data_IF_904573610626
#
_entry.id   IF_904573610626
#
_cell.length_a   1.000
_cell.length_b   1.000
_cell.length_c   1.000
_cell.angle_alpha   90.00
_cell.angle_beta   90.00
_cell.angle_gamma   90.00
#
_symmetry.space_group_name_H-M   'P 1'
#
loop_
_entity.id
_entity.type
_entity.pdbx_description
1 polymer ?
#
# COMPACT_ATOMS: atom_id res chain seq x y z
N UNK A 1 12.56 -26.37 1.06
CA UNK A 1 13.44 -25.99 0.34
C UNK A 1 12.96 -24.69 -0.43
N UNK A 2 13.49 -23.27 0.17
CA UNK A 2 12.63 -22.42 0.05
C UNK A 2 12.74 -22.08 -1.61
N UNK A 3 11.38 -21.42 -2.31
CA UNK A 3 11.76 -20.97 -3.63
C UNK A 3 11.96 -19.71 -3.95
N UNK A 4 12.67 -19.28 -4.94
CA UNK A 4 13.25 -18.33 -4.92
C UNK A 4 12.38 -17.08 -5.14
N UNK A 5 12.73 -15.54 -4.79
CA UNK A 5 11.39 -14.68 -4.75
C UNK A 5 11.17 -14.26 -6.50
N UNK A 6 11.85 -14.03 -7.14
CA UNK A 6 11.97 -13.61 -8.55
C UNK A 6 11.36 -14.69 -9.26
N UNK A 7 11.69 -16.12 -9.36
CA UNK A 7 10.96 -16.99 -10.25
C UNK A 7 10.73 -18.14 -9.16
N UNK A 8 9.58 -18.53 -9.47
CA UNK A 8 9.29 -19.74 -8.49
C UNK A 8 9.44 -21.36 -8.98
N UNK A 9 10.33 -20.96 -10.32
CA UNK A 9 10.65 -22.13 -10.74
C UNK A 9 11.75 -22.54 -10.13
N UNK A 10 12.47 -21.88 -9.28
CA UNK A 10 14.09 -22.25 -8.61
C UNK A 10 13.95 -22.45 -7.59
N UNK A 11 14.88 -22.52 -6.98
CA UNK A 11 15.04 -22.87 -5.99
C UNK A 11 16.41 -22.09 -5.07
N UNK A 12 15.68 -21.36 -4.02
CA UNK A 12 16.83 -20.22 -3.19
C UNK A 12 17.85 -20.92 -2.81
N UNK A 13 19.38 -20.41 -2.94
CA UNK A 13 20.24 -20.93 -2.62
C UNK A 13 21.30 -19.70 -1.72
N UNK A 14 22.05 -20.25 -1.07
CA UNK A 14 22.95 -19.55 -0.14
C UNK A 14 23.77 -18.13 -0.83
N UNK A 15 24.14 -18.71 -2.56
CA UNK A 15 24.96 -18.18 -2.60
C UNK A 15 24.67 -17.62 -3.90
N UNK A 16 23.09 -16.88 -3.89
CA UNK A 16 22.86 -16.41 -4.98
C UNK A 16 22.71 -15.12 -4.76
N UNK A 17 22.77 -14.14 -3.93
CA UNK A 17 22.50 -12.46 -3.72
C UNK A 17 21.69 -11.65 -4.71
N UNK A 18 21.22 -12.18 -5.75
CA UNK A 18 20.79 -11.73 -6.78
C UNK A 18 19.97 -11.00 -6.26
N UNK A 19 19.00 -11.02 -5.07
CA UNK A 19 17.79 -10.43 -4.45
C UNK A 19 18.79 -9.00 -3.56
N UNK A 20 19.91 -9.01 -3.48
CA UNK A 20 20.81 -7.67 -3.04
C UNK A 20 21.34 -6.72 -4.14
N UNK A 21 21.09 -7.37 -5.15
CA UNK A 21 21.64 -6.44 -6.31
C UNK A 21 20.82 -5.25 -6.63
N UNK A 22 21.61 -4.15 -6.95
CA UNK A 22 20.75 -2.96 -7.59
C UNK A 22 20.04 -2.90 -8.68
N UNK A 23 18.75 -2.56 -9.12
CA UNK A 23 18.32 -3.04 -10.08
C UNK A 23 18.55 -1.65 -11.55
N UNK A 24 19.11 -1.12 -10.70
CA UNK A 24 19.76 0.53 -11.50
C UNK A 24 21.14 0.44 -12.01
N UNK A 25 21.70 -0.26 -10.91
CA UNK A 25 23.18 0.12 -10.87
C UNK A 25 23.60 -1.58 -10.54
N UNK A 26 23.73 -2.49 -11.41
CA UNK A 26 24.21 -3.99 -11.28
C UNK A 26 25.57 -4.57 -9.99
N UNK A 27 26.09 -2.96 -10.09
CA UNK A 27 27.49 -3.64 -9.75
C UNK A 27 27.54 -3.20 -8.17
N UNK A 28 26.36 -2.79 -7.60
CA UNK A 28 26.24 -1.99 -6.38
C UNK A 28 24.99 -2.90 -5.35
N UNK A 29 25.65 -3.13 -4.20
CA UNK A 29 24.36 -3.86 -3.30
C UNK A 29 23.20 -2.59 -3.21
N UNK A 30 22.14 -3.09 -2.83
CA UNK A 30 20.93 -2.16 -2.74
C UNK A 30 21.19 -1.36 -1.69
N UNK A 31 20.97 -0.21 -1.32
CA UNK A 31 20.82 0.58 -0.66
C UNK A 31 19.50 1.46 0.16
N UNK A 32 18.77 0.50 -0.95
CA UNK A 32 17.19 1.30 -1.08
C UNK A 32 17.18 2.76 -1.15
N UNK A 33 17.80 3.41 -2.24
CA UNK A 33 17.97 4.40 -2.21
C UNK A 33 16.88 5.34 -3.44
N UNK A 34 16.37 3.93 -3.81
CA UNK A 34 14.94 4.39 -4.57
C UNK A 34 15.20 4.97 -6.19
N UNK A 35 16.53 4.85 -6.42
CA UNK A 35 16.75 5.22 -7.74
C UNK A 35 16.28 4.83 -9.08
N UNK A 36 16.14 3.31 -8.99
CA UNK A 36 15.24 2.76 -10.23
C UNK A 36 14.09 2.95 -10.24
N UNK A 37 13.37 3.62 -9.16
CA UNK A 37 12.19 3.94 -9.33
C UNK A 37 11.80 5.13 -10.11
N UNK A 38 13.21 5.23 -10.88
CA UNK A 38 12.78 7.05 -11.40
C UNK A 38 12.28 8.31 -11.29
N UNK A 39 11.91 8.02 -9.84
CA UNK A 39 11.19 9.02 -9.00
C UNK A 39 11.83 10.38 -8.40
N UNK A 40 12.02 11.13 -9.62
CA UNK A 40 12.71 12.35 -9.10
C UNK A 40 12.25 13.12 -8.13
N UNK A 41 12.81 13.65 -7.05
CA UNK A 41 12.03 14.32 -6.39
C UNK A 41 10.96 14.24 -5.00
N UNK A 42 10.51 12.50 -5.28
CA UNK A 42 9.47 12.07 -4.14
C UNK A 42 10.28 11.78 -2.97
N UNK A 43 10.29 12.47 -1.74
CA UNK A 43 9.90 12.35 -0.22
C UNK A 43 9.36 10.69 -0.04
N UNK A 44 10.02 10.06 -0.12
CA UNK A 44 10.07 8.34 0.27
C UNK A 44 9.07 8.41 1.52
N UNK A 45 8.35 8.32 1.90
CA UNK A 45 7.29 8.55 2.74
C UNK A 45 7.79 7.60 4.23
N UNK A 46 8.72 8.36 4.71
CA UNK A 46 9.18 7.62 5.91
C UNK A 46 8.40 7.82 7.14
N UNK A 47 7.96 6.56 7.90
CA UNK A 47 7.65 6.89 8.73
C UNK A 47 8.75 6.85 10.00
N UNK A 48 9.10 8.65 10.31
CA UNK A 48 9.95 8.84 11.31
C UNK A 48 9.22 7.72 12.78
N UNK A 49 10.87 6.82 13.00
CA UNK A 49 10.26 5.97 14.47
C UNK A 49 11.21 7.11 15.09
N UNK A 50 10.62 7.39 16.49
CA UNK A 50 11.39 8.17 17.29
C UNK A 50 11.91 7.53 19.10
N UNK A 51 10.58 6.59 18.87
CA UNK A 51 10.77 5.54 20.43
C UNK A 51 10.23 3.85 19.96
N UNK A 52 10.72 3.13 20.76
CA UNK A 52 10.26 1.77 20.53
C UNK A 52 9.54 1.36 21.45
N UNK A 53 9.07 1.15 22.24
CA UNK A 53 8.06 0.29 23.22
C UNK A 53 9.07 -0.77 23.50
N UNK A 54 9.22 -0.62 25.15
CA UNK A 54 9.97 -2.17 25.53
C UNK A 54 9.23 -2.83 26.46
N UNK A 55 8.21 -2.28 26.37
CA UNK A 55 6.59 -3.11 27.57
C UNK A 55 5.34 -2.75 26.93
N UNK A 56 4.65 -3.49 27.72
CA UNK A 56 2.98 -3.06 27.44
C UNK A 56 3.06 -1.42 28.30
N UNK A 57 3.31 -1.72 28.88
CA UNK A 57 3.17 0.11 29.74
C UNK A 57 3.27 1.22 28.63
N UNK A 58 4.73 1.18 28.53
CA UNK A 58 5.04 1.96 27.46
C UNK A 58 4.03 2.26 26.65
N UNK A 59 4.36 0.81 26.08
CA UNK A 59 3.14 0.93 24.78
C UNK A 59 1.16 2.04 24.73
N UNK A 60 0.87 1.79 25.61
CA UNK A 60 -0.01 2.44 26.37
C UNK A 60 0.11 4.18 26.01
N UNK A 61 1.09 4.09 26.86
CA UNK A 61 1.59 5.78 27.18
C UNK A 61 1.45 6.40 25.76
N UNK A 62 2.52 5.81 24.94
CA UNK A 62 2.37 6.19 23.29
C UNK A 62 1.27 6.37 22.50
N UNK A 63 0.12 5.10 22.66
CA UNK A 63 -1.05 5.37 22.56
C UNK A 63 -2.05 6.84 22.28
N UNK A 64 -2.01 7.01 23.67
CA UNK A 64 -2.88 8.10 24.66
C UNK A 64 -2.21 9.13 23.56
N UNK A 65 -1.12 9.73 23.25
CA UNK A 65 -0.64 10.79 22.81
C UNK A 65 -1.12 10.92 21.42
N UNK A 66 -1.14 9.64 20.43
CA UNK A 66 -1.53 9.89 19.20
C UNK A 66 -2.95 10.14 18.78
N UNK A 67 -3.82 10.04 20.02
CA UNK A 67 -5.40 10.18 19.90
C UNK A 67 -5.74 11.44 20.53
N UNK A 68 -4.99 12.19 20.79
CA UNK A 68 -4.93 13.76 20.78
C UNK A 68 -4.82 14.81 19.74
N UNK A 69 -3.81 14.84 19.14
CA UNK A 69 -3.37 15.36 17.90
C UNK A 69 -3.52 14.78 16.52
N UNK A 70 -4.30 13.62 16.20
CA UNK A 70 -4.36 13.18 14.40
C UNK A 70 -6.14 14.07 14.42
N UNK A 71 -6.33 15.05 14.22
CA UNK A 71 -6.79 15.93 12.92
C UNK A 71 -5.71 15.85 11.80
N UNK A 72 -5.96 14.94 11.45
CA UNK A 72 -4.93 14.69 9.73
C UNK A 72 -6.06 15.64 8.86
N UNK A 73 -5.67 16.62 8.22
CA UNK A 73 -5.51 16.93 7.74
C UNK A 73 -5.18 16.28 6.46
N UNK A 74 -5.90 15.65 5.46
CA UNK A 74 -5.17 15.30 4.45
C UNK A 74 -5.24 16.87 3.36
N UNK A 75 -4.24 17.69 3.25
CA UNK A 75 -3.50 18.30 2.02
C UNK A 75 -3.51 17.36 1.19
N UNK A 76 -4.12 17.20 0.28
CA UNK A 76 -3.98 16.11 -1.10
C UNK A 76 -2.85 16.92 -1.42
N UNK A 77 -1.96 15.90 -2.24
CA UNK A 77 -0.50 16.52 -3.13
C UNK A 77 -1.46 16.10 -4.48
N UNK A 78 -1.95 17.61 -5.02
CA UNK A 78 -2.01 17.16 -6.32
C UNK A 78 -0.91 17.77 -6.94
N UNK A 79 -0.93 16.56 -7.78
CA UNK A 79 -0.75 16.23 -9.11
C UNK A 79 -1.58 16.25 -9.79
N UNK A 80 -1.91 17.65 -10.07
CA UNK A 80 -2.95 17.50 -12.24
C UNK A 80 -4.11 17.52 -11.66
N UNK A 81 -5.05 17.18 -10.85
CA UNK A 81 -5.98 17.21 -10.56
C UNK A 81 -7.00 18.78 -10.68
N UNK A 82 -7.84 19.14 -11.81
CA UNK A 82 -8.67 20.25 -12.11
C UNK A 82 -9.36 20.56 -10.68
N UNK A 83 -9.44 21.62 -9.61
CA UNK A 83 -9.89 21.83 -9.27
C UNK A 83 -11.52 22.07 -9.05
N UNK A 84 -12.53 21.92 -8.65
CA UNK A 84 -13.62 22.22 -9.04
C UNK A 84 -14.86 21.35 -9.38
N UNK A 85 -14.75 20.28 -9.76
CA UNK A 85 -15.82 19.36 -9.36
C UNK A 85 -14.95 17.96 -8.44
N UNK A 86 -15.89 18.02 -7.74
CA UNK A 86 -15.86 16.59 -6.46
C UNK A 86 -15.96 15.42 -7.38
N UNK A 87 -14.94 14.85 -7.91
CA UNK A 87 -15.69 13.09 -8.86
C UNK A 87 -15.82 12.16 -8.06
N UNK A 88 -16.00 12.55 -6.73
CA UNK A 88 -15.81 10.79 -5.44
C UNK A 88 -17.00 11.79 -4.78
N UNK A 89 -18.05 10.36 -5.32
CA UNK A 89 -19.40 10.04 -4.38
C UNK A 89 -18.96 9.02 -3.55
N UNK A 90 -19.27 9.01 -2.25
CA UNK A 90 -18.96 8.09 -1.22
C UNK A 90 -19.96 7.04 -1.63
N UNK A 91 -19.77 5.67 -1.39
CA UNK A 91 -20.61 4.50 -1.91
C UNK A 91 -21.81 4.23 -1.03
N UNK A 92 -21.65 4.71 0.29
CA UNK A 92 -22.59 5.20 0.93
C UNK A 92 -23.79 5.70 0.70
N UNK A 93 -23.70 7.08 -0.51
CA UNK A 93 -24.64 7.61 -0.88
C UNK A 93 -25.22 7.43 -2.32
N UNK A 94 -24.48 6.40 -3.05
CA UNK A 94 -25.25 5.83 -4.24
C UNK A 94 -25.83 4.90 -3.26
N UNK A 95 -26.78 4.24 -3.25
CA UNK A 95 -27.97 3.09 -2.62
C UNK A 95 -27.48 2.49 -3.31
N UNK A 96 -27.81 1.79 -5.19
CA UNK A 96 -27.36 0.89 -5.39
C UNK A 96 -25.76 -0.04 -5.57
N UNK A 97 -24.79 1.34 -5.39
CA UNK A 97 -23.47 0.42 -4.96
C UNK A 97 -23.16 -0.07 -3.58
N UNK A 98 -23.83 0.78 -2.34
CA UNK A 98 -24.17 0.42 -1.10
C UNK A 98 -24.50 -1.33 -0.74
N UNK A 99 -25.93 -1.17 -1.80
CA UNK A 99 -26.84 -2.48 -1.55
C UNK A 99 -25.67 -3.88 -1.81
N UNK A 100 -25.26 -3.90 -3.13
CA UNK A 100 -24.12 -4.25 -3.80
C UNK A 100 -23.29 -4.63 -2.82
N UNK A 101 -22.55 -4.12 -2.02
CA UNK A 101 -21.74 -4.32 -1.51
C UNK A 101 -21.67 -4.91 -0.33
N UNK A 102 -22.92 -4.51 0.23
CA UNK A 102 -23.57 -5.19 2.07
C UNK A 102 -23.95 -6.83 1.90
N UNK A 103 -24.35 -6.78 0.42
CA UNK A 103 -24.57 -8.23 0.36
C UNK A 103 -23.42 -9.26 0.24
N UNK A 104 -22.92 -10.23 0.99
CA UNK A 104 -21.98 -11.15 0.96
C UNK A 104 -22.07 -12.19 0.07
N UNK A 105 -23.10 -12.12 -0.70
CA UNK A 105 -23.56 -13.09 -1.86
C UNK A 105 -22.70 -12.64 -3.13
N UNK A 106 -22.84 -10.80 -2.88
CA UNK A 106 -22.77 -10.41 -4.47
C UNK A 106 -20.74 -10.51 -4.12
N UNK A 107 -20.33 -10.45 -2.90
CA UNK A 107 -18.74 -10.24 -2.50
C UNK A 107 -17.97 -11.55 -3.82
N UNK A 108 -18.94 -12.50 -3.71
CA UNK A 108 -18.09 -13.51 -4.00
C UNK A 108 -18.09 -13.66 -5.11
N UNK A 109 -19.42 -13.19 -6.11
CA UNK A 109 -19.99 -13.78 -7.37
C UNK A 109 -19.35 -12.60 -8.32
N UNK A 110 -19.65 -11.12 -7.74
CA UNK A 110 -19.64 -9.90 -8.91
C UNK A 110 -18.69 -9.38 -8.56
N UNK A 111 -17.79 -9.53 -7.32
CA UNK A 111 -16.35 -9.00 -7.26
C UNK A 111 -14.90 -9.69 -7.57
N UNK A 112 -14.13 -8.91 -7.51
CA UNK A 112 -12.56 -9.64 -7.19
C UNK A 112 -11.63 -8.61 -6.68
N UNK A 113 -10.73 -9.23 -5.75
CA UNK A 113 -10.04 -8.62 -4.80
C UNK A 113 -8.60 -8.63 -5.68
N UNK A 114 -8.53 -7.72 -6.50
CA UNK A 114 -7.02 -7.42 -6.94
C UNK A 114 -5.68 -7.35 -5.74
N UNK A 115 -5.95 -6.69 -4.64
CA UNK A 115 -4.85 -5.74 -3.66
C UNK A 115 -5.92 -6.15 -2.45
N UNK A 116 -5.05 -6.29 -1.09
CA UNK A 116 -5.84 -5.84 0.20
C UNK A 116 -6.75 -4.43 -0.01
N UNK A 117 -7.94 -4.60 -0.20
CA UNK A 117 -8.72 -3.68 -0.21
C UNK A 117 -9.09 -2.43 -1.71
N UNK A 118 -8.58 -3.39 -2.74
CA UNK A 118 -8.58 -2.47 -3.68
C UNK A 118 -9.43 -4.17 -4.64
N UNK A 119 -10.65 -3.68 -4.58
CA UNK A 119 -11.75 -4.53 -5.16
C UNK A 119 -12.70 -4.00 -6.17
N UNK A 120 -11.93 -5.02 -7.40
CA UNK A 120 -12.95 -4.64 -8.48
C UNK A 120 -14.22 -5.35 -8.76
N UNK A 121 -15.41 -5.08 -9.64
CA UNK A 121 -16.12 -6.16 -10.68
C UNK A 121 -15.83 -6.82 -11.31
N UNK A 122 -16.25 -7.94 -11.62
CA UNK A 122 -16.08 -8.90 -12.66
C UNK A 122 -16.55 -8.24 -13.59
N UNK A 123 -16.17 -7.90 -14.44
CA UNK A 123 -16.25 -7.59 -16.46
C UNK A 123 -17.00 -9.36 -16.69
N UNK A 124 -18.49 -8.99 -16.67
CA UNK A 124 -19.44 -9.77 -17.30
C UNK A 124 -19.28 -9.63 -19.02
N UNK A 125 -18.54 -10.20 -19.62
CA UNK A 125 -18.04 -9.80 -20.92
C UNK A 125 -19.42 -9.78 -21.97
N UNK A 126 -19.76 -8.57 -22.70
CA UNK A 126 -20.46 -8.46 -23.36
C UNK A 126 -19.94 -9.89 -24.73
#
# INVERSE_FOLDING_TARGET
MKKCLFDESKICTEDCDECFKCEYDPNKTCDNCGKCLGIDGVDIRGIKVEEIAENEDESKEYTNDIIEDTYISHEPIYDDYKEGEDTWDFIDDIKDLKDLIENPKNLSEEFIEEFPGLIRLKNKDK
#
